data_IF_681031834792
#
_entry.id   IF_681031834792
#
_cell.length_a   1.000
_cell.length_b   1.000
_cell.length_c   1.000
_cell.angle_alpha   90.00
_cell.angle_beta   90.00
_cell.angle_gamma   90.00
#
_symmetry.space_group_name_H-M   'P 1'
#
loop_
_entity.id
_entity.type
_entity.pdbx_description
1 polymer ?
#
# COMPACT_ATOMS: atom_id res chain seq x y z
N UNK A 1 6.88 -18.45 4.69
CA UNK A 1 7.87 -18.21 3.65
C UNK A 1 7.51 -16.85 3.03
N UNK A 2 6.39 -16.02 3.04
CA UNK A 2 6.00 -14.68 2.78
C UNK A 2 6.74 -13.59 3.75
N UNK A 3 6.79 -14.21 4.69
CA UNK A 3 7.48 -12.96 5.79
C UNK A 3 8.94 -12.26 5.61
N UNK A 4 9.56 -13.47 5.08
CA UNK A 4 11.01 -13.11 4.57
C UNK A 4 11.34 -12.53 2.91
N UNK A 5 10.42 -12.23 2.57
CA UNK A 5 10.74 -11.24 1.10
C UNK A 5 10.03 -9.95 1.43
N UNK A 6 9.50 -9.73 2.41
CA UNK A 6 8.73 -7.94 2.71
C UNK A 6 10.15 -7.66 3.47
N UNK A 7 10.52 -8.47 4.60
CA UNK A 7 11.57 -8.01 5.39
C UNK A 7 12.91 -7.96 4.42
N UNK A 8 13.47 -8.16 3.95
CA UNK A 8 14.69 -7.85 2.59
C UNK A 8 14.16 -6.77 1.70
N UNK A 9 12.58 -6.28 0.87
CA UNK A 9 12.90 -5.57 0.21
C UNK A 9 12.61 -4.45 1.19
N UNK A 10 12.37 -4.15 2.31
CA UNK A 10 12.32 -3.06 3.41
C UNK A 10 14.04 -2.80 3.51
N UNK A 11 15.07 -4.22 3.94
CA UNK A 11 16.24 -3.53 4.58
C UNK A 11 16.66 -3.10 2.81
N UNK A 12 16.66 -3.62 1.71
CA UNK A 12 17.03 -3.25 0.47
C UNK A 12 16.95 -2.10 -0.08
N UNK A 13 15.37 -1.56 0.30
CA UNK A 13 15.07 0.00 -0.50
C UNK A 13 15.69 1.28 0.97
N UNK A 14 15.53 0.41 1.96
CA UNK A 14 16.63 1.65 3.02
C UNK A 14 18.00 1.61 2.73
N UNK A 15 18.63 0.63 2.39
CA UNK A 15 19.89 0.35 1.82
C UNK A 15 20.50 1.53 0.80
N UNK A 16 19.22 1.07 -0.53
CA UNK A 16 19.53 2.12 -1.62
C UNK A 16 18.83 3.38 -1.60
N UNK A 17 18.10 3.43 -0.33
CA UNK A 17 17.52 5.38 -0.15
C UNK A 17 19.45 5.76 0.78
N UNK A 18 19.85 4.97 1.49
CA UNK A 18 21.32 5.48 1.99
C UNK A 18 22.35 5.40 0.84
N UNK A 19 22.19 5.32 0.04
CA UNK A 19 23.30 5.06 -1.35
C UNK A 19 22.69 6.29 -2.14
N UNK A 20 21.44 7.26 -1.74
CA UNK A 20 21.42 8.25 -2.60
C UNK A 20 20.26 7.91 -3.78
N UNK A 21 19.93 6.87 -3.54
CA UNK A 21 18.55 6.72 -4.51
C UNK A 21 17.71 7.48 -4.09
N UNK A 22 16.62 8.52 -5.20
CA UNK A 22 15.84 8.83 -4.79
C UNK A 22 14.63 7.62 -4.42
N UNK A 23 13.55 7.41 -3.45
CA UNK A 23 12.51 6.25 -3.26
C UNK A 23 11.44 6.11 -4.48
N UNK A 24 11.85 7.44 -4.81
CA UNK A 24 10.72 7.14 -6.38
C UNK A 24 11.04 6.72 -7.92
N UNK A 25 12.25 6.53 -7.93
CA UNK A 25 13.03 5.78 -8.69
C UNK A 25 13.03 3.74 -8.51
N UNK A 26 12.94 3.51 -6.62
CA UNK A 26 12.38 2.04 -6.36
C UNK A 26 10.87 1.99 -6.76
N UNK A 27 10.33 3.19 -6.73
CA UNK A 27 8.11 2.91 -6.40
C UNK A 27 8.41 2.22 -8.50
N UNK A 28 8.97 3.19 -9.29
CA UNK A 28 8.96 3.09 -10.77
C UNK A 28 9.15 1.49 -11.56
N UNK A 29 9.96 0.67 -10.90
CA UNK A 29 10.21 -0.68 -11.18
C UNK A 29 9.39 -1.70 -10.76
N UNK A 30 8.96 -1.20 -9.85
CA UNK A 30 7.75 -2.08 -9.44
C UNK A 30 6.31 -2.06 -10.17
N UNK A 31 5.83 -0.94 -10.87
CA UNK A 31 4.50 -0.68 -11.81
C UNK A 31 4.82 -1.09 -13.25
N UNK A 32 6.28 -1.50 -13.76
CA UNK A 32 6.19 -1.50 -15.26
C UNK A 32 5.94 -2.62 -15.10
N UNK A 33 6.12 -3.61 -14.48
CA UNK A 33 5.21 -5.02 -14.55
C UNK A 33 3.84 -4.76 -15.21
N UNK A 34 3.24 -4.24 -13.74
CA UNK A 34 1.64 -3.78 -13.81
C UNK A 34 1.44 -3.06 -15.00
N UNK A 35 2.36 -2.09 -15.69
CA UNK A 35 1.06 -1.59 -16.61
C UNK A 35 1.29 -2.37 -17.73
N UNK A 36 2.94 -2.82 -18.17
CA UNK A 36 2.95 -4.04 -19.51
C UNK A 36 1.60 -5.48 -19.60
N UNK A 37 1.50 -5.81 -18.39
CA UNK A 37 0.42 -6.53 -17.97
C UNK A 37 -0.86 -6.70 -18.55
N UNK A 38 -1.13 -5.27 -17.82
CA UNK A 38 -2.40 -4.60 -17.95
C UNK A 38 -3.18 -4.46 -19.14
N UNK A 39 -1.70 -4.23 -20.12
CA UNK A 39 -1.87 -3.63 -21.10
C UNK A 39 -2.51 -4.92 -22.14
N UNK A 40 -1.52 -5.88 -22.14
CA UNK A 40 -1.77 -7.17 -23.10
C UNK A 40 -3.02 -7.67 -22.51
N UNK A 41 -3.28 -7.74 -21.30
CA UNK A 41 -5.22 -8.14 -21.23
C UNK A 41 -6.32 -7.58 -21.50
N UNK A 42 -5.74 -5.53 -21.59
CA UNK A 42 -6.90 -4.77 -21.77
C UNK A 42 -6.97 -4.37 -23.15
N UNK A 43 -6.08 -4.76 -24.13
CA UNK A 43 -5.67 -3.73 -25.08
C UNK A 43 -7.34 -3.69 -26.13
N UNK A 44 -8.13 -4.20 -26.36
CA UNK A 44 -9.56 -4.43 -27.05
C UNK A 44 -10.12 -3.53 -26.43
N UNK A 45 -10.50 -3.22 -25.27
CA UNK A 45 -11.38 -2.46 -24.73
C UNK A 45 -10.99 -0.82 -24.21
N UNK A 46 -9.64 -0.55 -23.93
CA UNK A 46 -8.89 0.24 -23.50
C UNK A 46 -9.54 1.30 -24.41
N UNK A 47 -9.37 1.37 -25.36
CA UNK A 47 -9.67 2.90 -26.02
C UNK A 47 -11.19 3.49 -25.69
N UNK A 48 -11.77 2.21 -25.94
CA UNK A 48 -13.32 2.55 -25.40
C UNK A 48 -13.46 3.03 -24.23
N UNK A 49 -13.40 2.27 -23.08
CA UNK A 49 -13.03 2.89 -21.80
C UNK A 49 -12.69 4.17 -21.37
N UNK A 50 -11.58 3.94 -21.38
CA UNK A 50 -10.22 5.32 -21.73
C UNK A 50 -10.93 6.77 -21.87
N UNK A 51 -11.32 7.12 -23.16
CA UNK A 51 -12.02 7.99 -23.88
C UNK A 51 -13.35 8.44 -22.63
N UNK A 52 -13.94 7.73 -22.11
CA UNK A 52 -15.45 8.02 -21.24
C UNK A 52 -15.37 8.09 -20.15
N UNK A 53 -13.78 7.54 -19.44
CA UNK A 53 -13.87 8.14 -18.08
C UNK A 53 -11.95 8.69 -17.79
N UNK A 54 -11.41 9.11 -18.78
CA UNK A 54 -10.26 9.82 -18.59
C UNK A 54 -10.00 10.38 -17.17
N UNK A 55 -10.80 11.38 -16.80
CA UNK A 55 -11.17 12.40 -15.70
C UNK A 55 -11.42 11.34 -14.27
N UNK A 56 -12.08 10.62 -14.40
CA UNK A 56 -12.42 9.30 -13.27
C UNK A 56 -11.36 8.90 -12.75
N UNK A 57 -10.27 8.46 -13.91
CA UNK A 57 -9.40 6.93 -13.93
C UNK A 57 -8.19 8.17 -13.12
N UNK A 58 -7.78 8.99 -13.75
CA UNK A 58 -6.60 10.36 -13.37
C UNK A 58 -7.22 10.68 -11.82
N UNK A 59 -8.00 10.83 -11.52
CA UNK A 59 -8.88 11.42 -9.96
C UNK A 59 -8.13 10.16 -9.41
N UNK A 60 -9.46 8.90 -9.24
CA UNK A 60 -8.46 7.29 -8.37
C UNK A 60 -7.10 7.13 -8.75
N UNK A 61 -6.70 7.31 -10.17
CA UNK A 61 -5.06 7.10 -9.78
C UNK A 61 -4.67 7.94 -9.05
N UNK A 62 -4.50 9.69 -9.37
CA UNK A 62 -3.41 10.23 -8.32
C UNK A 62 -3.99 10.24 -6.93
N UNK A 63 -5.23 10.37 -6.39
CA UNK A 63 -5.37 10.42 -5.10
C UNK A 63 -5.57 9.29 -4.54
N UNK A 64 -6.05 7.51 -5.43
CA UNK A 64 -6.41 6.71 -4.58
C UNK A 64 -5.42 5.71 -4.57
N UNK A 65 -3.83 5.79 -5.12
CA UNK A 65 -2.75 4.96 -5.44
C UNK A 65 -1.56 5.85 -5.48
N UNK A 66 -1.33 7.23 -6.49
CA UNK A 66 0.20 7.84 -6.33
C UNK A 66 0.06 8.45 -5.17
N UNK A 67 -0.62 9.34 -4.57
CA UNK A 67 -0.15 10.13 -3.52
C UNK A 67 0.28 9.47 -2.45
N UNK A 68 -1.02 7.76 -2.00
CA UNK A 68 -0.57 7.17 -0.84
C UNK A 68 0.66 6.42 -0.95
N UNK A 69 1.33 5.74 -2.01
CA UNK A 69 2.25 4.99 -2.14
C UNK A 69 3.63 6.09 -2.38
N UNK A 70 3.37 7.24 -2.83
CA UNK A 70 4.76 8.55 -2.68
C UNK A 70 4.91 8.59 -0.97
N UNK A 71 3.50 8.95 -0.25
CA UNK A 71 3.64 9.07 1.32
C UNK A 71 4.19 8.09 2.13
N UNK A 72 3.99 6.80 1.42
CA UNK A 72 4.06 5.87 2.35
C UNK A 72 6.00 5.34 1.98
N UNK A 73 6.47 5.79 0.74
CA UNK A 73 7.94 5.92 0.87
C UNK A 73 8.77 6.78 1.06
N UNK A 74 8.23 7.82 0.83
CA UNK A 74 8.68 9.04 1.69
C UNK A 74 8.71 8.74 3.35
N UNK A 75 8.09 8.00 3.76
CA UNK A 75 7.93 7.00 5.79
C UNK A 75 8.79 6.58 5.64
N UNK A 76 8.98 5.50 4.42
CA UNK A 76 10.53 4.17 4.08
C UNK A 76 11.51 4.95 4.53
N UNK A 77 11.58 6.01 4.11
CA UNK A 77 12.90 6.85 4.01
C UNK A 77 13.23 7.08 5.13
N UNK A 78 12.47 7.76 5.73
CA UNK A 78 12.72 8.98 7.09
C UNK A 78 12.71 7.85 8.24
N UNK A 79 11.98 6.80 8.20
CA UNK A 79 11.33 5.90 9.89
C UNK A 79 12.39 4.40 9.57
N UNK A 80 12.97 4.05 10.28
CA UNK A 80 12.86 3.13 10.15
C UNK A 80 12.14 1.73 10.00
N UNK A 81 12.98 0.59 9.10
CA UNK A 81 12.11 -0.33 8.58
C UNK A 81 11.20 -0.69 9.28
N UNK A 82 11.58 -1.17 10.62
CA UNK A 82 10.13 -2.00 11.66
C UNK A 82 9.43 -1.01 12.11
N UNK A 83 9.62 0.23 12.46
CA UNK A 83 8.45 1.55 12.63
C UNK A 83 7.72 1.14 11.30
N UNK A 84 7.73 1.28 9.75
CA UNK A 84 7.41 1.29 9.08
C UNK A 84 6.35 -0.23 8.78
N UNK A 85 6.98 -1.02 9.38
CA UNK A 85 6.35 -2.34 9.01
C UNK A 85 5.43 -2.33 10.33
N UNK A 86 5.56 -1.73 11.05
CA UNK A 86 4.26 -2.02 12.51
C UNK A 86 3.13 -0.93 12.01
N UNK A 87 3.43 0.30 11.64
CA UNK A 87 2.39 1.54 11.10
C UNK A 87 1.45 0.74 9.85
N UNK A 88 2.04 -0.14 8.71
CA UNK A 88 1.18 -0.86 7.79
C UNK A 88 0.41 -2.04 8.70
N UNK A 89 0.48 -2.45 9.80
CA UNK A 89 -0.17 -3.27 10.90
C UNK A 89 -1.68 -2.69 10.81
N UNK A 90 -2.08 -1.19 10.90
CA UNK A 90 -3.14 0.09 11.29
C UNK A 90 -4.00 -0.08 10.07
N UNK A 91 -3.12 -0.13 8.80
CA UNK A 91 -4.09 0.29 7.52
C UNK A 91 -5.56 -0.76 7.68
N UNK A 92 -5.79 -1.82 7.87
CA UNK A 92 -6.77 -2.71 7.91
C UNK A 92 -7.77 -2.03 8.59
N UNK A 93 -7.45 -1.57 9.82
CA UNK A 93 -8.53 -0.82 10.69
C UNK A 93 -8.79 0.27 10.06
N UNK A 94 -8.17 1.54 9.09
CA UNK A 94 -8.14 2.65 8.86
C UNK A 94 -9.28 2.28 7.23
N UNK A 95 -8.72 1.37 6.80
CA UNK A 95 -9.61 0.53 5.43
C UNK A 95 -11.20 0.57 6.22
N UNK A 96 -11.12 -0.48 7.75
CA UNK A 96 -12.88 -0.85 7.86
C UNK A 96 -13.46 0.48 8.11
N UNK A 97 -12.78 1.30 9.02
CA UNK A 97 -13.52 2.46 8.83
C UNK A 97 -14.07 3.25 7.72
N UNK A 98 -13.33 3.42 6.50
CA UNK A 98 -14.21 3.74 5.42
C UNK A 98 -14.60 3.22 5.56
N UNK A 99 -14.51 2.03 4.88
CA UNK A 99 -15.51 0.72 4.49
C UNK A 99 -16.96 0.83 5.38
N UNK A 100 -16.96 1.74 6.63
CA UNK A 100 -18.36 1.74 6.86
C UNK A 100 -18.99 3.11 6.75
N UNK A 101 -18.39 4.06 5.75
CA UNK A 101 -18.79 4.98 5.01
C UNK A 101 -19.41 4.76 4.04
N UNK A 102 -18.84 3.53 3.33
CA UNK A 102 -19.58 3.35 2.07
C UNK A 102 -20.67 2.31 1.74
N UNK A 103 -22.49 2.58 1.73
CA UNK A 103 -23.32 2.10 1.98
C UNK A 103 -23.38 0.85 0.94
N UNK A 104 -22.94 1.08 0.28
CA UNK A 104 -22.56 -0.40 -0.32
C UNK A 104 -21.98 -1.79 0.14
N UNK A 105 -21.26 -1.19 1.55
CA UNK A 105 -20.78 -3.22 1.92
C UNK A 105 -21.39 -3.12 3.39
N UNK A 106 -21.81 -4.11 3.24
CA UNK A 106 -22.50 -5.01 4.16
C UNK A 106 -21.49 -5.32 4.90
N UNK A 107 -22.36 -4.98 6.70
CA UNK A 107 -21.37 -5.48 7.77
C UNK A 107 -20.83 -6.40 7.33
N UNK A 108 -20.08 -7.07 8.40
CA UNK A 108 -19.10 -8.46 8.53
C UNK A 108 -18.44 -8.37 9.64
N UNK A 109 -19.14 -8.87 10.64
CA UNK A 109 -18.54 -9.25 11.95
C UNK A 109 -17.32 -10.05 12.14
N UNK A 110 -17.28 -10.81 10.67
CA UNK A 110 -15.82 -11.71 10.64
C UNK A 110 -14.74 -10.71 10.04
N UNK A 111 -14.92 -10.02 9.35
CA UNK A 111 -13.97 -8.91 9.24
C UNK A 111 -13.40 -7.95 10.49
N UNK A 112 -14.49 -7.63 11.48
CA UNK A 112 -14.23 -6.33 12.42
C UNK A 112 -13.14 -7.46 13.30
N UNK A 113 -13.52 -8.77 13.57
CA UNK A 113 -12.71 -9.71 14.63
C UNK A 113 -11.45 -9.68 13.96
N UNK A 114 -10.93 -9.63 12.52
CA UNK A 114 -9.60 -9.97 12.24
C UNK A 114 -8.93 -8.48 11.79
N UNK A 115 -9.69 -7.28 11.98
CA UNK A 115 -9.19 -6.19 12.09
C UNK A 115 -8.85 -5.92 13.51
N UNK A 116 -9.73 -6.35 14.22
CA UNK A 116 -9.64 -5.97 15.74
C UNK A 116 -8.15 -6.88 16.75
N UNK A 117 -7.66 -8.13 16.16
CA UNK A 117 -6.72 -8.97 16.11
C UNK A 117 -5.75 -8.64 15.22
N UNK A 118 -5.25 -7.94 14.15
CA UNK A 118 -4.49 -7.05 13.71
C UNK A 118 -4.16 -6.31 14.26
N UNK A 119 -5.23 -5.33 14.85
CA UNK A 119 -4.86 -3.89 15.51
C UNK A 119 -4.23 -4.34 17.35
N UNK A 120 -4.71 -5.34 17.55
CA UNK A 120 -4.20 -5.78 19.30
C UNK A 120 -2.96 -6.35 18.90
N UNK A 121 -2.59 -6.84 18.19
CA UNK A 121 -0.99 -7.54 17.56
C UNK A 121 -0.21 -6.13 16.89
N UNK A 122 -0.53 -5.92 16.06
CA UNK A 122 -0.11 -4.30 16.50
C UNK A 122 0.51 -3.72 17.27
N UNK A 123 -0.34 -3.01 17.89
CA UNK A 123 -0.52 -2.30 19.70
C UNK A 123 1.04 -3.39 20.71
N UNK A 124 0.41 -4.00 20.67
CA UNK A 124 1.18 -5.64 20.93
C UNK A 124 2.78 -5.39 21.32
N UNK A 125 2.62 -5.56 19.01
CA UNK A 125 4.41 -5.44 19.19
C UNK A 125 5.17 -4.09 19.32
N UNK A 126 4.26 -2.81 19.34
CA UNK A 126 4.98 -1.52 19.67
C UNK A 126 5.43 -1.41 21.10
N UNK A 127 4.61 -2.57 21.71
CA UNK A 127 5.01 -2.29 23.21
C UNK A 127 6.14 -3.28 23.34
N UNK A 128 6.26 -4.16 22.50
CA UNK A 128 7.35 -5.33 22.41
C UNK A 128 8.86 -4.81 22.67
N UNK A 129 8.86 -3.64 21.77
CA UNK A 129 10.06 -2.72 20.97
C UNK A 129 10.96 -1.76 22.50
N UNK A 130 9.36 -1.23 23.43
CA UNK A 130 9.66 -0.25 23.97
C UNK A 130 10.14 -0.87 25.52
N UNK A 131 10.42 -2.02 25.57
CA UNK A 131 11.12 -2.65 26.30
C UNK A 131 12.29 -3.60 26.69
#
# INVERSE_FOLDING_TARGET
MLKTKTVKCTIYSKRLSNAGWTSSSILAHRFYGIVVISFLMTYDILQTYLMANIDWIILVTIFGVAIPTFLLQKGIQYCEPFVVMMSICFIPAFTFVFQLADPRIEWSTTSLIGVLMLFTLGVASIFSENK
#
